data_IF_106368108792
#
_entry.id   IF_106368108792
#
_cell.length_a   1.000
_cell.length_b   1.000
_cell.length_c   1.000
_cell.angle_alpha   90.00
_cell.angle_beta   90.00
_cell.angle_gamma   90.00
#
_symmetry.space_group_name_H-M   'P 1'
#
loop_
_entity.id
_entity.type
_entity.pdbx_description
1 polymer ?
#
# COMPACT_ATOMS: atom_id res chain seq x y z
N UNK A 1 -11.84 21.01 -7.81
CA UNK A 1 -11.60 19.70 -7.45
C UNK A 1 -12.02 18.08 -8.26
N UNK A 2 -11.22 17.34 -8.00
CA UNK A 2 -11.42 16.39 -9.28
C UNK A 2 -11.69 14.77 -8.62
N UNK A 3 -13.25 14.80 -8.63
CA UNK A 3 -14.08 13.62 -8.32
C UNK A 3 -13.27 12.94 -8.43
N UNK A 4 -12.88 12.44 -9.90
CA UNK A 4 -12.91 11.10 -10.71
C UNK A 4 -11.82 10.72 -9.85
N UNK A 5 -10.52 11.51 -9.68
CA UNK A 5 -9.35 10.54 -8.81
C UNK A 5 -9.34 10.48 -7.85
N UNK A 6 -10.61 10.85 -6.80
CA UNK A 6 -10.86 10.53 -5.83
C UNK A 6 -11.30 9.11 -6.06
N UNK A 7 -12.63 9.37 -6.60
CA UNK A 7 -13.08 8.01 -6.80
C UNK A 7 -12.29 7.22 -7.19
N UNK A 8 -11.11 7.30 -8.10
CA UNK A 8 -10.35 6.12 -8.15
C UNK A 8 -9.03 5.33 -6.92
N UNK A 9 -9.20 6.41 -6.29
CA UNK A 9 -8.16 6.19 -4.73
C UNK A 9 -9.04 5.59 -3.95
N UNK A 10 -10.59 6.06 -3.95
CA UNK A 10 -11.45 4.74 -3.47
C UNK A 10 -11.53 3.67 -3.98
N UNK A 11 -11.61 3.54 -5.32
CA UNK A 11 -11.52 2.10 -5.88
C UNK A 11 -10.12 1.43 -5.63
N UNK A 12 -9.22 1.84 -5.83
CA UNK A 12 -8.00 0.97 -5.62
C UNK A 12 -8.07 -0.08 -3.85
N UNK A 13 -7.92 1.45 -3.00
CA UNK A 13 -8.48 1.08 -1.27
C UNK A 13 -9.05 -0.08 -1.34
N UNK A 14 -10.76 0.18 -1.75
CA UNK A 14 -11.87 -1.09 -1.93
C UNK A 14 -11.34 -2.56 -2.48
N UNK A 15 -10.46 -1.84 -3.01
CA UNK A 15 -10.16 -3.77 -4.38
C UNK A 15 -9.29 -3.97 -3.20
N UNK A 16 -8.06 -3.53 -2.69
CA UNK A 16 -7.01 -3.86 -1.42
C UNK A 16 -8.26 -4.51 -0.07
N UNK A 17 -9.44 -3.58 0.10
CA UNK A 17 -10.31 -4.17 1.56
C UNK A 17 -10.80 -5.66 0.67
N UNK A 18 -10.79 -5.77 -0.12
CA UNK A 18 -10.87 -7.31 -0.76
C UNK A 18 -10.23 -8.20 -1.16
N UNK A 19 -8.94 -7.98 -1.21
CA UNK A 19 -7.79 -8.61 -1.33
C UNK A 19 -7.82 -9.07 -3.21
N UNK A 20 -8.33 -7.92 -3.97
CA UNK A 20 -8.55 -8.04 -5.04
C UNK A 20 -7.19 -7.33 -5.99
N UNK A 21 -5.96 -8.09 -5.89
CA UNK A 21 -5.03 -7.02 -6.82
C UNK A 21 -5.22 -7.08 -8.46
N UNK A 22 -6.00 -6.99 -9.30
CA UNK A 22 -6.25 -7.17 -10.21
C UNK A 22 -6.86 -5.84 -10.60
N UNK A 23 -7.79 -5.91 -9.45
CA UNK A 23 -8.76 -3.99 -9.13
C UNK A 23 -7.99 -3.03 -9.56
N UNK A 24 -6.60 -3.28 -8.20
CA UNK A 24 -5.97 -2.91 -7.91
C UNK A 24 -5.32 -2.30 -8.95
N UNK A 25 -4.17 -3.26 -9.44
CA UNK A 25 -3.43 -2.79 -11.03
C UNK A 25 -4.24 -2.09 -11.80
N UNK A 26 -5.36 -2.52 -12.49
CA UNK A 26 -5.98 -1.75 -13.17
C UNK A 26 -6.15 -0.10 -12.76
N UNK A 27 -5.93 0.44 -11.28
CA UNK A 27 -6.34 1.70 -11.10
C UNK A 27 -4.72 2.01 -11.53
N UNK A 28 -3.84 1.22 -12.15
CA UNK A 28 -2.16 2.10 -12.59
C UNK A 28 -2.19 2.33 -14.21
N UNK A 29 -0.80 3.06 -14.19
CA UNK A 29 -0.66 3.26 -15.67
C UNK A 29 0.13 2.09 -15.68
N UNK A 30 0.59 1.77 -17.01
CA UNK A 30 1.50 0.36 -16.90
C UNK A 30 2.82 0.56 -16.96
N UNK A 31 3.20 2.09 -16.73
CA UNK A 31 4.31 2.05 -16.47
C UNK A 31 4.77 3.43 -15.28
N UNK A 32 3.77 2.62 -13.88
CA UNK A 32 3.68 3.22 -12.79
C UNK A 32 4.53 3.12 -11.72
N UNK A 33 4.99 4.10 -11.35
CA UNK A 33 6.33 4.13 -10.37
C UNK A 33 5.45 4.19 -8.68
N UNK A 34 5.79 3.39 -7.96
CA UNK A 34 5.77 2.88 -7.05
C UNK A 34 6.66 2.72 -6.24
N UNK A 35 6.92 3.34 -4.68
CA UNK A 35 7.39 3.14 -3.43
C UNK A 35 6.94 3.18 -2.38
N UNK A 36 8.15 2.41 -1.67
CA UNK A 36 7.71 2.31 0.12
C UNK A 36 8.86 1.83 0.53
N UNK A 37 8.81 2.26 1.85
CA UNK A 37 10.15 2.02 2.98
C UNK A 37 10.54 0.54 2.54
N UNK A 38 10.06 0.02 2.66
CA UNK A 38 10.37 -1.94 2.86
C UNK A 38 10.51 -2.36 1.12
N UNK A 39 9.86 -2.12 0.38
CA UNK A 39 10.23 -2.70 -0.95
C UNK A 39 11.12 -1.69 -1.94
N UNK A 40 11.23 -0.29 -1.53
CA UNK A 40 11.59 0.60 -2.70
C UNK A 40 10.95 0.73 -3.66
N UNK A 41 11.73 1.23 -4.40
CA UNK A 41 11.47 1.98 -6.02
C UNK A 41 10.77 0.33 -6.61
N UNK A 42 9.42 0.28 -7.51
CA UNK A 42 8.89 -0.67 -8.17
C UNK A 42 8.57 0.36 -9.20
N UNK A 43 8.60 -0.54 -10.45
CA UNK A 43 7.66 0.26 -11.82
C UNK A 43 7.17 -1.25 -12.75
N UNK A 44 6.11 -0.68 -13.18
CA UNK A 44 5.38 -0.82 -13.77
C UNK A 44 4.89 -2.49 -12.98
N UNK A 45 4.77 -3.79 -13.94
CA UNK A 45 4.19 -4.90 -13.33
C UNK A 45 4.74 -5.07 -12.54
N UNK A 46 5.95 -4.80 -11.89
CA UNK A 46 6.62 -5.29 -10.93
C UNK A 46 5.89 -4.67 -9.22
N UNK A 47 5.25 -3.27 -9.84
CA UNK A 47 4.14 -2.60 -8.80
C UNK A 47 2.90 -3.68 -8.34
N UNK A 48 2.35 -3.92 -9.34
CA UNK A 48 1.37 -5.11 -9.64
C UNK A 48 1.33 -6.46 -8.82
N UNK A 49 2.27 -6.82 -9.36
CA UNK A 49 3.27 -8.11 -8.80
C UNK A 49 3.53 -7.91 -7.33
N UNK A 50 3.86 -7.32 -6.75
CA UNK A 50 3.94 -6.97 -5.46
C UNK A 50 2.60 -6.69 -4.35
N UNK A 51 1.27 -6.58 -5.43
CA UNK A 51 -0.16 -6.64 -5.05
C UNK A 51 -0.24 -7.78 -4.79
N UNK A 52 -0.30 -8.44 -5.90
CA UNK A 52 -0.45 -10.04 -6.02
C UNK A 52 0.08 -10.95 -5.01
N UNK A 53 1.49 -10.61 -4.58
CA UNK A 53 2.25 -11.63 -3.79
C UNK A 53 1.34 -10.81 -2.29
N UNK A 54 1.11 -9.70 -2.01
CA UNK A 54 0.82 -9.32 -0.65
C UNK A 54 -0.64 -9.52 -0.33
N UNK A 55 -1.54 -10.05 -1.59
CA UNK A 55 -3.18 -10.37 -1.33
C UNK A 55 -3.07 -11.60 -1.12
N UNK A 56 -2.38 -12.34 -1.96
CA UNK A 56 -2.00 -14.29 -1.73
C UNK A 56 -2.12 -14.75 -0.43
N UNK A 57 -0.93 -13.83 0.27
CA UNK A 57 -0.09 -14.04 1.67
C UNK A 57 -0.75 -13.74 2.64
N UNK A 58 -1.70 -12.66 2.32
CA UNK A 58 -3.32 -12.20 3.45
C UNK A 58 -3.43 -12.75 4.15
N UNK A 59 -3.44 -12.92 6.03
CA UNK A 59 -4.08 -13.78 6.88
C UNK A 59 -4.33 -12.08 7.53
N UNK A 60 -5.99 -13.17 8.17
CA UNK A 60 -6.27 -12.08 9.26
C UNK A 60 -6.21 -10.34 8.75
N UNK A 61 -6.78 -10.00 7.41
CA UNK A 61 -6.61 -8.74 6.93
C UNK A 61 -7.88 -8.07 7.21
N UNK A 62 -7.50 -6.70 7.55
CA UNK A 62 -8.08 -5.46 7.06
C UNK A 62 -7.59 -4.66 7.03
N UNK A 63 -8.69 -3.90 6.50
CA UNK A 63 -8.08 -2.19 6.03
C UNK A 63 -9.08 -0.96 6.17
N UNK A 64 -8.31 0.08 6.77
CA UNK A 64 -9.28 1.09 6.70
C UNK A 64 -8.05 2.29 6.17
N UNK A 65 -9.52 3.18 5.59
CA UNK A 65 -8.69 3.95 4.67
C UNK A 65 -9.73 5.76 4.62
N UNK A 66 -8.73 6.74 4.88
CA UNK A 66 -9.87 8.04 5.35
C UNK A 66 -8.98 9.46 4.59
N UNK A 67 -9.30 9.98 4.38
CA UNK A 67 -8.66 11.40 3.83
C UNK A 67 -8.41 11.32 2.78
N UNK A 68 -8.86 10.76 2.20
CA UNK A 68 -8.71 10.92 0.41
C UNK A 68 -9.13 12.43 -0.45
N UNK A 69 -7.77 12.82 -0.70
CA UNK A 69 -8.12 14.27 -1.39
C UNK A 69 -7.48 14.01 -2.97
N UNK A 70 -7.76 15.12 -3.55
CA UNK A 70 -7.24 14.54 -5.06
C UNK A 70 -7.86 16.38 -5.63
N UNK A 71 -6.63 16.43 -6.94
CA UNK A 71 -6.76 17.65 -7.34
C UNK A 71 -6.52 16.71 -9.20
N UNK A 72 -6.21 17.86 -10.05
CA UNK A 72 -6.66 17.31 -11.19
C UNK A 72 -5.38 16.60 -11.63
N UNK A 73 -4.00 16.41 -10.42
CA UNK A 73 -2.91 15.72 -11.23
C UNK A 73 -1.98 14.75 -9.88
N UNK A 74 -2.14 15.36 -8.61
CA UNK A 74 -1.69 14.89 -7.44
C UNK A 74 -3.02 14.46 -6.62
N UNK A 75 -2.85 13.24 -5.63
CA UNK A 75 -4.08 13.22 -4.37
C UNK A 75 -3.34 12.41 -3.47
N UNK A 76 -3.71 12.03 -2.42
CA UNK A 76 -3.29 11.41 -1.26
C UNK A 76 -4.79 10.61 -0.45
N UNK A 77 -4.29 9.74 0.55
CA UNK A 77 -5.27 9.38 1.62
C UNK A 77 -4.01 8.63 2.65
N UNK A 78 -5.14 8.84 3.57
CA UNK A 78 -4.47 7.60 4.87
C UNK A 78 -5.11 6.20 5.12
N UNK A 79 -4.04 5.44 5.29
CA UNK A 79 -4.66 4.19 5.28
C UNK A 79 -3.81 3.11 6.70
N UNK A 80 -5.02 2.36 6.86
CA UNK A 80 -4.33 1.45 8.28
C UNK A 80 -4.47 -0.15 7.63
N UNK A 81 -3.61 -0.52 7.74
CA UNK A 81 -3.82 -2.02 7.50
C UNK A 81 -3.24 -3.18 8.89
N UNK A 82 -4.19 -4.25 8.81
CA UNK A 82 -4.19 -4.71 9.81
C UNK A 82 -4.11 -6.05 9.71
N UNK A 83 -2.64 -6.72 9.97
CA UNK A 83 -2.63 -8.35 9.22
C UNK A 83 -1.70 -8.96 10.23
N UNK A 84 -1.95 -10.36 9.93
CA UNK A 84 -0.83 -11.23 10.70
C UNK A 84 0.41 -11.68 9.67
N UNK A 85 1.44 -11.30 10.50
CA UNK A 85 2.63 -11.55 10.03
C UNK A 85 3.27 -12.72 9.91
N UNK A 86 3.11 -14.08 8.98
CA UNK A 86 3.28 -15.10 8.86
C UNK A 86 4.43 -15.61 9.39
N UNK A 87 5.94 -15.14 8.62
CA UNK A 87 6.59 -15.50 10.05
C UNK A 87 6.68 -15.27 11.16
N UNK A 88 6.35 -14.56 11.90
CA UNK A 88 6.33 -14.74 13.53
C UNK A 88 5.33 -14.72 14.12
N UNK A 89 3.94 -14.80 13.33
CA UNK A 89 2.75 -14.72 14.02
C UNK A 89 1.99 -13.58 14.96
N UNK A 90 2.82 -12.73 14.30
CA UNK A 90 2.77 -11.53 15.02
C UNK A 90 1.51 -10.54 14.16
N UNK A 91 0.97 -10.15 14.81
CA UNK A 91 -0.10 -8.87 14.53
C UNK A 91 0.79 -7.72 14.54
N UNK A 92 0.51 -6.95 12.82
CA UNK A 92 1.32 -5.90 12.51
C UNK A 92 -0.68 -4.46 12.17
N UNK A 93 -0.17 -3.51 12.97
CA UNK A 93 -0.84 -2.67 12.60
C UNK A 93 -0.67 -1.44 11.55
N UNK A 94 -0.21 -0.98 10.31
CA UNK A 94 0.74 -0.25 9.14
C UNK A 94 -0.05 0.83 9.64
N UNK A 95 0.25 1.66 9.46
CA UNK A 95 -0.04 3.19 9.66
C UNK A 95 0.32 4.03 8.74
N UNK A 96 0.00 4.54 7.39
CA UNK A 96 0.39 4.52 6.37
C UNK A 96 0.07 5.84 5.54
N UNK A 97 0.53 6.93 5.34
CA UNK A 97 0.14 8.20 4.04
C UNK A 97 1.18 7.97 2.88
N UNK A 98 -0.33 7.66 1.76
CA UNK A 98 -0.24 7.97 0.56
C UNK A 98 -0.08 8.91 -0.17
N UNK A 99 0.65 9.09 -0.90
CA UNK A 99 0.57 10.09 -2.20
C UNK A 99 0.52 9.54 -3.40
N UNK A 100 -0.19 10.37 -4.39
CA UNK A 100 -0.48 10.11 -5.97
C UNK A 100 -0.25 10.85 -6.67
N UNK A 101 0.16 10.23 -8.38
CA UNK A 101 0.13 11.50 -8.93
C UNK A 101 -0.70 10.90 -10.26
N UNK A 102 -1.52 11.21 -10.82
CA UNK A 102 -2.28 10.27 -11.94
C UNK A 102 -2.16 11.19 -13.14
N UNK A 103 -2.40 10.30 -14.32
CA UNK A 103 -1.93 10.60 -15.31
C UNK A 103 -3.33 9.87 -16.66
N UNK A 104 -3.83 10.61 -17.58
CA UNK A 104 -4.87 9.59 -17.93
C UNK A 104 -6.15 8.90 -17.26
N UNK A 105 -6.24 9.58 -16.04
CA UNK A 105 -7.30 8.89 -15.60
C UNK A 105 -6.78 7.50 -14.50
N UNK A 106 -5.99 7.80 -14.22
CA UNK A 106 -5.02 6.35 -13.61
C UNK A 106 -4.19 6.96 -12.73
N UNK A 107 -3.69 6.04 -12.04
CA UNK A 107 -2.14 6.29 -10.95
C UNK A 107 -0.94 6.10 -11.49
N UNK A 108 -0.42 7.49 -12.05
CA UNK A 108 0.82 7.49 -12.55
C UNK A 108 2.34 7.30 -11.49
N UNK A 109 1.77 7.46 -10.48
CA UNK A 109 2.28 7.63 -9.50
C UNK A 109 1.95 7.16 -8.15
N UNK A 110 2.80 6.25 -6.75
CA UNK A 110 1.98 5.64 -6.02
C UNK A 110 3.44 5.62 -4.85
N UNK A 111 3.20 6.84 -3.99
CA UNK A 111 4.04 6.62 -2.87
C UNK A 111 3.80 6.48 -1.07
N UNK A 112 3.57 5.37 -0.67
CA UNK A 112 3.67 4.84 0.69
C UNK A 112 4.58 5.57 1.72
N UNK A 113 4.50 6.24 2.65
CA UNK A 113 5.47 6.16 3.65
C UNK A 113 4.86 6.22 5.10
N UNK A 114 5.66 5.38 5.90
CA UNK A 114 5.31 4.51 6.90
C UNK A 114 6.37 4.62 7.80
N UNK A 115 6.09 4.66 9.65
CA UNK A 115 7.46 4.17 10.14
C UNK A 115 8.30 2.78 9.66
N UNK A 116 9.17 2.51 9.38
CA UNK A 116 9.65 1.05 9.23
C UNK A 116 9.86 0.11 10.22
N UNK A 117 10.53 0.78 11.22
CA UNK A 117 11.05 0.82 12.51
C UNK A 117 9.90 0.18 13.42
N UNK A 118 8.50 1.06 13.51
CA UNK A 118 7.41 1.01 14.27
C UNK A 118 7.16 -0.96 13.72
N UNK A 119 6.89 -0.46 12.28
CA UNK A 119 6.58 -1.84 11.65
C UNK A 119 7.57 -3.01 12.31
N UNK A 120 8.65 -2.93 11.98
CA UNK A 120 10.05 -3.85 12.26
C UNK A 120 9.63 -4.73 13.64
N UNK A 121 9.40 -3.97 14.70
CA UNK A 121 9.08 -4.10 16.00
C UNK A 121 7.82 -4.92 16.29
N UNK A 122 7.01 -4.47 15.19
CA UNK A 122 5.46 -5.31 15.30
C UNK A 122 5.66 -6.52 14.76
N UNK A 123 6.27 -6.53 13.39
CA UNK A 123 6.09 -7.77 12.72
C UNK A 123 6.92 -8.98 12.87
N UNK A 124 8.07 -8.55 13.62
CA UNK A 124 9.58 -9.14 13.95
C UNK A 124 9.73 -9.54 15.69
N UNK A 125 9.12 -8.70 16.57
CA UNK A 125 8.77 -9.11 18.01
C UNK A 125 10.46 -8.35 18.46
N UNK A 126 10.66 -8.39 19.83
CA UNK A 126 12.29 -7.64 20.13
C UNK A 126 13.42 -8.28 19.78
N UNK A 127 13.09 -9.78 19.95
CA UNK A 127 14.18 -10.45 19.24
C UNK A 127 14.53 -10.67 17.75
N UNK A 128 13.76 -10.41 17.09
CA UNK A 128 13.54 -10.09 15.49
C UNK A 128 14.70 -8.68 14.92
N UNK A 129 14.44 -7.96 16.04
CA UNK A 129 14.82 -6.97 15.75
C UNK A 129 16.46 -7.06 16.32
N UNK A 130 16.73 -7.52 17.28
CA UNK A 130 17.94 -7.42 18.09
C UNK A 130 19.09 -8.81 16.48
N UNK A 131 18.28 -9.55 16.21
CA UNK A 131 19.05 -10.54 14.86
C UNK A 131 19.02 -9.73 13.80
N UNK A 132 18.02 -8.88 13.74
CA UNK A 132 18.34 -7.95 12.18
C UNK A 132 19.20 -6.72 12.54
N UNK A 133 20.12 -6.54 13.33
CA UNK A 133 20.92 -5.31 13.28
C UNK A 133 22.54 -6.17 13.75
N UNK A 134 22.33 -7.66 13.27
CA UNK A 134 23.64 -8.39 13.67
C UNK A 134 23.87 -9.16 12.18
#
# INVERSE_FOLDING_TARGET
MNHANAELIHTFYQAFQRLDAEAMAACYCDDVLFSDPAFGELRGRDAGDMWRMLTTRAKDFSLTFDNVRSDEHSGGAHWVATYLFSATGNTVVNDIQARFVFRDGKISEHHDSFDLWRWSRQALGTKGLLLGWT
#
